data_IF_069470395606
#
_entry.id   IF_069470395606
#
_cell.length_a   1.000
_cell.length_b   1.000
_cell.length_c   1.000
_cell.angle_alpha   90.00
_cell.angle_beta   90.00
_cell.angle_gamma   90.00
#
_symmetry.space_group_name_H-M   'P 1'
#
loop_
_entity.id
_entity.type
_entity.pdbx_description
1 polymer ?
#
# COMPACT_ATOMS: atom_id res chain seq x y z
N UNK A 1 -37.92 -11.39 -12.39
CA UNK A 1 -36.84 -12.71 -11.49
C UNK A 1 -35.56 -11.76 -12.22
N UNK A 2 -34.72 -12.07 -11.06
CA UNK A 2 -33.57 -11.87 -11.35
C UNK A 2 -32.99 -13.23 -10.63
N UNK A 3 -32.71 -14.07 -11.73
CA UNK A 3 -31.99 -15.45 -11.01
C UNK A 3 -30.65 -15.38 -10.15
N UNK A 4 -30.92 -16.10 -9.34
CA UNK A 4 -29.24 -16.06 -8.29
C UNK A 4 -28.04 -15.90 -9.32
N UNK A 5 -27.32 -15.26 -8.60
CA UNK A 5 -25.94 -15.52 -9.18
C UNK A 5 -25.38 -16.64 -8.97
N UNK A 6 -24.67 -17.68 -9.86
CA UNK A 6 -24.47 -19.17 -9.61
C UNK A 6 -22.40 -18.94 -8.96
N UNK A 7 -22.10 -18.17 -9.28
CA UNK A 7 -20.90 -17.29 -9.15
C UNK A 7 -20.29 -16.79 -7.71
N UNK A 8 -19.18 -17.08 -7.05
CA UNK A 8 -18.77 -15.89 -6.23
C UNK A 8 -17.80 -14.55 -6.63
N UNK A 9 -18.45 -13.62 -6.37
CA UNK A 9 -18.27 -11.99 -7.15
C UNK A 9 -16.98 -12.14 -6.89
N UNK A 10 -16.30 -12.09 -5.59
CA UNK A 10 -15.04 -12.07 -4.78
C UNK A 10 -14.18 -12.54 -5.77
N UNK A 11 -14.52 -13.71 -6.53
CA UNK A 11 -13.38 -14.72 -6.89
C UNK A 11 -13.10 -14.02 -7.92
N UNK A 12 -14.37 -13.29 -8.50
CA UNK A 12 -14.66 -12.93 -9.76
C UNK A 12 -13.86 -11.74 -10.01
N UNK A 13 -13.91 -10.96 -9.69
CA UNK A 13 -13.52 -9.72 -9.01
C UNK A 13 -11.43 -10.06 -8.97
N UNK A 14 -11.31 -10.79 -7.90
CA UNK A 14 -9.43 -11.05 -7.63
C UNK A 14 -9.28 -11.57 -9.37
N UNK A 15 -9.57 -12.32 -9.77
CA UNK A 15 -8.97 -12.59 -11.47
C UNK A 15 -9.39 -12.38 -12.31
N UNK A 16 -10.05 -11.11 -12.09
CA UNK A 16 -10.49 -9.75 -13.37
C UNK A 16 -9.32 -8.55 -12.66
N UNK A 17 -8.89 -8.68 -11.70
CA UNK A 17 -7.79 -7.85 -11.15
C UNK A 17 -6.54 -8.74 -11.70
N UNK A 18 -6.66 -10.14 -11.51
CA UNK A 18 -4.93 -10.70 -11.60
C UNK A 18 -4.91 -10.53 -13.82
N UNK A 19 -5.63 -10.63 -13.70
CA UNK A 19 -5.92 -10.41 -15.34
C UNK A 19 -4.84 -9.19 -15.80
N UNK A 20 -5.97 -8.20 -15.65
CA UNK A 20 -5.82 -6.61 -15.80
C UNK A 20 -4.35 -6.12 -15.07
N UNK A 21 -3.79 -6.86 -14.28
CA UNK A 21 -2.50 -6.44 -13.83
C UNK A 21 -1.46 -7.59 -14.69
N UNK A 22 -1.42 -8.38 -15.11
CA UNK A 22 -0.64 -8.84 -15.79
C UNK A 22 -0.75 -8.14 -17.29
N UNK A 23 -2.03 -7.81 -17.97
CA UNK A 23 -2.17 -7.45 -19.29
C UNK A 23 -2.41 -6.00 -19.49
N UNK A 24 -2.63 -5.25 -18.73
CA UNK A 24 -3.21 -3.52 -18.73
C UNK A 24 -4.56 -3.69 -18.71
N UNK A 25 -5.42 -2.47 -18.61
CA UNK A 25 -6.82 -1.89 -19.25
C UNK A 25 -6.61 -2.21 -20.72
N UNK A 26 -5.94 -1.47 -21.04
CA UNK A 26 -6.12 -1.39 -22.76
C UNK A 26 -6.31 -2.91 -23.78
N UNK A 27 -4.94 -3.44 -23.13
CA UNK A 27 -4.72 -4.54 -24.31
C UNK A 27 -5.28 -6.19 -23.68
N UNK A 28 -6.29 -5.69 -22.70
CA UNK A 28 -7.20 -6.47 -22.22
C UNK A 28 -8.70 -6.64 -23.02
N UNK A 29 -9.04 -7.43 -23.76
CA UNK A 29 -9.85 -7.66 -24.43
C UNK A 29 -11.46 -8.45 -23.70
N UNK A 30 -12.64 -7.96 -24.29
CA UNK A 30 -14.03 -8.77 -23.86
C UNK A 30 -13.46 -10.76 -23.91
N UNK A 31 -12.67 -10.93 -24.87
CA UNK A 31 -12.86 -12.29 -24.92
C UNK A 31 -11.74 -12.65 -23.90
N UNK A 32 -10.74 -11.79 -23.55
CA UNK A 32 -10.22 -12.73 -22.50
C UNK A 32 -10.38 -12.49 -21.08
N UNK A 33 -11.53 -11.90 -20.70
CA UNK A 33 -12.60 -11.45 -19.63
C UNK A 33 -13.20 -13.03 -19.38
N UNK A 34 -13.71 -13.30 -20.26
CA UNK A 34 -14.93 -14.48 -20.86
C UNK A 34 -14.18 -15.75 -20.59
N UNK A 35 -12.77 -15.78 -20.85
CA UNK A 35 -12.13 -17.01 -20.91
C UNK A 35 -11.25 -17.16 -19.51
N UNK A 36 -10.89 -16.18 -19.20
CA UNK A 36 -10.28 -15.72 -17.34
C UNK A 36 -11.57 -15.71 -16.67
N UNK A 37 -12.19 -15.52 -16.63
CA UNK A 37 -13.69 -15.49 -15.67
C UNK A 37 -14.32 -16.44 -15.45
N UNK A 38 -14.31 -17.48 -17.05
CA UNK A 38 -15.07 -18.66 -16.96
C UNK A 38 -16.87 -18.33 -17.08
N UNK A 39 -17.06 -17.22 -17.52
CA UNK A 39 -17.98 -16.47 -17.78
C UNK A 39 -18.94 -16.55 -18.87
N UNK A 40 -19.81 -16.50 -19.03
CA UNK A 40 -20.53 -16.19 -20.58
C UNK A 40 -20.30 -14.35 -20.17
N UNK A 41 -20.28 -14.02 -21.29
CA UNK A 41 -20.24 -12.45 -21.43
C UNK A 41 -21.28 -11.48 -20.96
N UNK A 42 -22.77 -12.48 -21.38
CA UNK A 42 -23.86 -11.47 -20.96
C UNK A 42 -23.65 -11.64 -19.16
N UNK A 43 -23.57 -12.75 -18.90
CA UNK A 43 -23.19 -12.80 -17.15
C UNK A 43 -21.81 -11.42 -16.70
N UNK A 44 -20.90 -11.10 -17.36
CA UNK A 44 -20.17 -10.26 -17.08
C UNK A 44 -21.19 -9.09 -17.01
N UNK A 45 -21.53 -8.86 -18.59
CA UNK A 45 -22.58 -7.24 -18.62
C UNK A 45 -23.62 -7.12 -17.79
N UNK A 46 -23.96 -8.54 -17.25
CA UNK A 46 -25.26 -8.37 -16.21
C UNK A 46 -24.77 -8.60 -14.77
N UNK A 47 -23.79 -8.93 -14.52
CA UNK A 47 -23.07 -8.68 -13.12
C UNK A 47 -22.00 -7.57 -12.69
N UNK A 48 -21.40 -7.07 -13.49
CA UNK A 48 -20.09 -6.03 -13.36
C UNK A 48 -20.33 -5.15 -14.18
N UNK A 49 -21.59 -4.68 -15.25
CA UNK A 49 -21.55 -3.96 -16.29
C UNK A 49 -20.56 -3.82 -17.46
N UNK A 50 -19.58 -2.89 -17.94
CA UNK A 50 -18.84 -3.29 -18.84
C UNK A 50 -17.59 -3.70 -18.52
N UNK A 51 -16.10 -3.35 -19.02
CA UNK A 51 -15.37 -3.60 -18.90
C UNK A 51 -14.77 -3.41 -17.77
N UNK A 52 -15.15 -1.07 -18.12
CA UNK A 52 -14.42 -0.61 -17.40
C UNK A 52 -15.08 -0.09 -15.92
N UNK A 53 -16.09 -0.64 -15.83
CA UNK A 53 -16.60 -0.87 -14.58
C UNK A 53 -16.28 -2.00 -13.87
N UNK A 54 -16.21 -2.98 -14.04
CA UNK A 54 -14.98 -4.45 -14.08
C UNK A 54 -13.87 -3.98 -13.61
N UNK A 55 -13.44 -3.12 -13.48
CA UNK A 55 -11.73 -2.73 -13.70
C UNK A 55 -11.98 -1.70 -12.65
N UNK A 56 -12.84 -1.05 -12.66
CA UNK A 56 -12.78 0.15 -11.61
C UNK A 56 -13.21 -0.73 -10.00
N UNK A 57 -13.72 -1.33 -10.52
CA UNK A 57 -14.24 -1.97 -9.02
C UNK A 57 -12.89 -3.03 -8.53
N UNK A 58 -12.31 -3.72 -9.77
CA UNK A 58 -11.00 -4.68 -9.24
C UNK A 58 -10.48 -3.84 -9.00
N UNK A 59 -9.89 -2.64 -9.24
CA UNK A 59 -8.92 -1.41 -8.60
C UNK A 59 -9.43 -0.78 -6.95
N UNK A 60 -10.33 -0.94 -7.31
CA UNK A 60 -11.25 -0.39 -5.79
C UNK A 60 -10.64 -1.24 -4.43
N UNK A 61 -10.82 -2.84 -4.95
CA UNK A 61 -11.05 -4.07 -4.38
C UNK A 61 -9.30 -3.72 -4.03
N UNK A 62 -8.29 -3.85 -5.12
CA UNK A 62 -7.07 -3.83 -4.55
C UNK A 62 -6.57 -2.67 -3.86
N UNK A 63 -6.79 -1.67 -4.38
CA UNK A 63 -6.45 -0.31 -2.70
C UNK A 63 -7.36 -0.84 -1.93
N UNK A 64 -8.26 -1.22 -1.37
CA UNK A 64 -8.72 -1.49 -0.26
C UNK A 64 -7.99 -2.61 0.58
N UNK A 65 -7.66 -3.39 0.07
CA UNK A 65 -7.01 -4.89 0.49
C UNK A 65 -5.48 -3.90 0.91
N UNK A 66 -4.80 -3.29 0.10
CA UNK A 66 -3.50 -2.70 0.47
C UNK A 66 -3.95 -1.66 1.70
N UNK A 67 -4.91 -0.53 1.65
CA UNK A 67 -4.91 0.11 2.94
C UNK A 67 -5.40 -0.83 3.96
N UNK A 68 -6.36 -1.96 4.13
CA UNK A 68 -6.57 -3.04 4.40
C UNK A 68 -5.41 -3.55 5.70
N UNK A 69 -4.08 -3.70 5.06
CA UNK A 69 -3.54 -4.73 5.65
C UNK A 69 -2.52 -3.44 6.67
N UNK A 70 -2.14 -2.64 5.88
CA UNK A 70 -1.39 -0.94 7.37
C UNK A 70 -2.78 -1.15 8.02
N UNK A 71 -3.75 -0.64 7.90
CA UNK A 71 -4.89 -0.82 8.97
C UNK A 71 -4.66 -1.82 10.42
N UNK A 72 -4.84 -3.32 9.68
CA UNK A 72 -4.79 -4.22 10.59
C UNK A 72 -3.35 -4.52 11.58
N UNK A 73 -2.52 -3.80 10.99
CA UNK A 73 -1.22 -3.87 11.78
C UNK A 73 -1.08 -2.63 12.86
N UNK A 74 -2.28 -1.78 13.09
CA UNK A 74 -2.13 -0.77 13.67
C UNK A 74 -2.48 -1.25 15.46
N UNK A 75 -3.34 -2.75 14.86
CA UNK A 75 -4.14 -3.43 16.19
C UNK A 75 -3.10 -3.98 17.53
N UNK A 76 -2.07 -4.61 16.93
CA UNK A 76 -1.08 -5.82 17.73
C UNK A 76 0.03 -4.67 18.67
N UNK A 77 0.07 -4.96 19.81
CA UNK A 77 0.72 -4.56 20.51
C UNK A 77 2.55 -4.30 20.07
N UNK A 78 3.27 -3.52 20.79
CA UNK A 78 4.80 -3.09 20.78
C UNK A 78 5.49 -2.34 19.34
N UNK A 79 6.73 -2.51 19.35
CA UNK A 79 7.38 -1.20 18.53
C UNK A 79 6.13 -0.86 17.49
N UNK A 80 5.95 0.21 17.12
CA UNK A 80 5.61 0.45 15.70
C UNK A 80 6.46 0.20 14.45
N UNK A 81 7.80 0.67 14.41
CA UNK A 81 8.63 0.89 13.47
C UNK A 81 8.64 -0.50 12.80
N UNK A 82 9.01 -1.25 13.55
CA UNK A 82 9.36 -3.13 13.14
C UNK A 82 8.23 -3.59 12.81
N UNK A 83 7.40 -3.67 13.03
CA UNK A 83 6.00 -3.72 12.72
C UNK A 83 5.65 -3.17 11.45
N UNK A 84 5.51 -2.29 11.58
CA UNK A 84 5.33 -1.24 9.88
C UNK A 84 6.48 -2.24 8.92
N UNK A 85 7.53 -1.78 9.16
CA UNK A 85 8.79 -2.75 8.34
C UNK A 85 8.00 -4.35 8.16
N UNK A 86 7.63 -4.86 8.64
CA UNK A 86 7.25 -6.19 8.43
C UNK A 86 6.12 -6.15 7.84
N UNK A 87 5.61 -5.41 7.43
CA UNK A 87 3.93 -5.44 6.96
C UNK A 87 4.31 -5.03 5.18
N UNK A 88 5.42 -4.01 4.97
CA UNK A 88 6.06 -3.62 3.77
C UNK A 88 6.88 -4.77 3.12
N UNK A 89 7.31 -5.59 3.86
CA UNK A 89 7.73 -7.20 3.40
C UNK A 89 7.10 -7.38 3.25
N UNK A 90 5.59 -7.95 4.01
CA UNK A 90 4.60 -8.93 3.44
C UNK A 90 3.84 -8.13 2.15
N UNK A 91 3.65 -7.47 2.06
CA UNK A 91 3.39 -6.07 0.91
C UNK A 91 3.82 -6.29 -0.30
N UNK A 92 5.41 -6.45 -0.16
CA UNK A 92 6.31 -6.51 -1.50
C UNK A 92 6.45 -8.37 -1.63
N UNK A 93 6.14 -8.94 -0.93
CA UNK A 93 6.36 -10.40 -0.75
C UNK A 93 5.22 -11.12 -2.05
N UNK A 94 4.07 -10.67 -1.22
CA UNK A 94 2.81 -10.87 -1.89
C UNK A 94 2.32 -9.88 -3.73
N UNK A 95 3.45 -9.13 -3.93
CA UNK A 95 3.53 -8.09 -5.21
C UNK A 95 4.77 -9.58 -6.01
N UNK A 96 5.71 -10.22 -5.23
CA UNK A 96 6.51 -11.09 -5.86
C UNK A 96 5.53 -12.36 -6.64
N UNK A 97 4.65 -12.49 -5.68
CA UNK A 97 3.92 -13.90 -6.06
C UNK A 97 3.25 -13.43 -7.46
N UNK A 98 2.92 -12.36 -7.59
CA UNK A 98 1.70 -12.11 -8.94
C UNK A 98 3.11 -11.79 -9.94
N UNK A 99 4.29 -12.12 -10.04
CA UNK A 99 4.94 -12.47 -11.22
C UNK A 99 6.08 -11.68 -11.42
N UNK A 100 6.24 -10.40 -10.52
CA UNK A 100 6.89 -9.26 -10.16
C UNK A 100 6.44 -8.07 -11.78
N UNK A 101 5.04 -7.58 -11.59
CA UNK A 101 4.25 -7.34 -12.48
C UNK A 101 4.01 -5.67 -12.04
N UNK A 102 5.01 -5.17 -10.70
CA UNK A 102 5.09 -3.88 -10.18
C UNK A 102 3.74 -3.87 -9.68
N UNK A 103 3.52 -2.68 -9.00
CA UNK A 103 2.58 -2.06 -8.14
C UNK A 103 0.91 -1.83 -9.41
N UNK A 104 -0.09 -2.89 -9.14
CA UNK A 104 -1.31 -2.83 -9.32
C UNK A 104 -1.86 -1.26 -9.98
N UNK A 105 -1.93 -0.74 -8.97
CA UNK A 105 -2.34 0.74 -8.64
C UNK A 105 -1.32 1.57 -9.67
N UNK A 106 0.25 1.46 -9.59
CA UNK A 106 0.93 2.74 -9.90
C UNK A 106 0.71 2.16 -11.20
N UNK A 107 0.82 1.00 -11.87
CA UNK A 107 0.24 0.58 -13.61
C UNK A 107 -1.08 1.19 -14.25
N UNK A 108 -1.88 1.32 -13.38
CA UNK A 108 -3.18 1.25 -13.85
C UNK A 108 -3.41 3.12 -13.48
N UNK A 109 -2.75 4.00 -12.55
CA UNK A 109 -2.33 4.91 -12.84
C UNK A 109 -2.09 5.61 -14.32
N UNK A 110 -0.77 5.35 -14.29
CA UNK A 110 0.10 5.53 -15.67
C UNK A 110 -0.48 5.31 -16.64
N UNK A 111 -1.32 4.42 -16.88
CA UNK A 111 -2.27 3.54 -18.03
C UNK A 111 -3.41 4.69 -18.11
N UNK A 112 -4.10 5.07 -17.13
CA UNK A 112 -5.10 5.62 -17.43
C UNK A 112 -5.45 6.84 -16.89
N UNK A 113 -4.75 7.71 -16.09
CA UNK A 113 -4.95 8.55 -15.39
C UNK A 113 -5.15 10.17 -16.36
N UNK A 114 -4.34 9.82 -17.38
CA UNK A 114 -4.57 10.95 -18.48
C UNK A 114 -6.09 11.10 -18.68
N UNK A 115 -6.89 10.07 -18.67
CA UNK A 115 -8.07 9.82 -19.47
C UNK A 115 -9.26 9.65 -18.94
N UNK A 116 -9.27 8.89 -17.81
CA UNK A 116 -10.13 8.24 -16.95
C UNK A 116 -9.82 9.22 -15.29
N UNK A 117 -10.84 9.82 -15.21
CA UNK A 117 -11.09 10.84 -14.09
C UNK A 117 -11.61 9.71 -13.09
N UNK A 118 -12.50 8.51 -13.42
CA UNK A 118 -12.88 7.85 -12.19
C UNK A 118 -11.65 7.03 -11.47
N UNK A 119 -11.08 6.45 -12.24
CA UNK A 119 -9.86 6.37 -11.78
C UNK A 119 -9.03 6.92 -11.02
N UNK A 120 -8.58 8.14 -11.55
CA UNK A 120 -8.06 9.60 -11.09
C UNK A 120 -8.64 9.78 -9.51
N UNK A 121 -9.74 10.04 -9.34
CA UNK A 121 -10.47 9.85 -8.06
C UNK A 121 -10.53 8.67 -7.55
N UNK A 122 -10.55 7.45 -7.55
CA UNK A 122 -10.00 6.39 -7.23
C UNK A 122 -8.77 6.11 -6.94
N UNK A 123 -8.00 6.83 -7.65
CA UNK A 123 -6.23 6.81 -6.61
C UNK A 123 -6.06 7.37 -5.97
N UNK A 124 -6.49 8.92 -5.84
CA UNK A 124 -6.32 10.09 -5.16
C UNK A 124 -7.15 9.85 -3.84
N UNK A 125 -8.08 8.87 -3.64
CA UNK A 125 -8.75 8.79 -2.80
C UNK A 125 -8.14 7.48 -1.94
N UNK A 126 -7.36 7.01 -2.39
CA UNK A 126 -6.69 5.82 -1.91
C UNK A 126 -5.33 5.98 -1.81
N UNK A 127 -4.68 7.13 -2.31
CA UNK A 127 -3.78 7.43 -2.19
C UNK A 127 -3.52 8.57 -0.48
N UNK A 128 -4.94 8.96 -0.71
CA UNK A 128 -5.23 9.64 0.84
C UNK A 128 -5.05 8.50 2.18
N UNK A 129 -5.73 7.59 1.79
CA UNK A 129 -6.57 6.81 2.89
C UNK A 129 -4.79 5.81 3.26
N UNK A 130 -4.00 6.00 2.58
CA UNK A 130 -2.84 5.04 2.80
C UNK A 130 -1.89 6.10 3.65
N UNK A 131 -2.03 7.38 3.25
CA UNK A 131 -1.54 8.39 4.23
C UNK A 131 -1.71 8.74 5.35
N UNK A 132 -3.43 8.58 5.76
CA UNK A 132 -3.87 8.91 6.83
C UNK A 132 -3.48 7.73 7.52
N UNK A 133 -3.27 6.18 7.36
CA UNK A 133 -3.24 4.92 7.74
C UNK A 133 -1.48 5.21 8.39
N UNK A 134 -0.60 5.52 7.51
CA UNK A 134 0.93 5.42 7.76
C UNK A 134 1.19 6.74 8.83
N UNK A 135 0.51 8.12 9.07
CA UNK A 135 0.61 9.01 9.35
C UNK A 135 0.24 8.93 11.14
N UNK A 136 -1.08 8.03 11.37
CA UNK A 136 -1.63 7.92 12.45
C UNK A 136 -0.31 6.49 13.44
N UNK A 137 0.12 5.76 12.36
CA UNK A 137 1.37 5.24 13.18
C UNK A 137 2.53 5.43 13.21
N UNK A 138 3.23 6.63 12.60
CA UNK A 138 4.21 7.47 12.95
C UNK A 138 3.63 9.01 14.07
N UNK A 139 2.58 8.97 14.07
CA UNK A 139 2.11 9.93 15.37
C UNK A 139 2.63 8.62 16.43
N UNK A 140 1.91 7.75 16.62
CA UNK A 140 2.16 6.85 17.80
C UNK A 140 3.83 6.33 17.70
N UNK A 141 4.47 5.83 16.86
CA UNK A 141 5.58 5.71 16.96
C UNK A 141 6.45 6.87 17.70
N UNK A 142 6.05 8.28 17.22
CA UNK A 142 6.81 9.55 17.41
C UNK A 142 6.54 9.76 19.57
N UNK A 143 5.04 9.59 19.65
CA UNK A 143 4.73 9.55 21.23
C UNK A 143 5.45 8.19 21.81
N UNK A 144 5.58 7.12 21.52
CA UNK A 144 6.64 6.42 22.06
C UNK A 144 8.08 6.39 22.05
N UNK A 145 8.51 6.99 21.45
CA UNK A 145 9.84 7.86 21.22
C UNK A 145 10.69 7.00 20.17
N UNK A 146 9.99 5.86 19.64
CA UNK A 146 10.85 5.34 18.36
C UNK A 146 11.22 6.39 16.86
N UNK A 147 10.22 7.26 16.74
CA UNK A 147 10.45 8.15 15.08
C UNK A 147 11.44 9.15 15.97
N UNK A 148 12.71 9.55 14.55
CA UNK A 148 13.20 10.59 14.60
C UNK A 148 12.54 12.09 14.74
N UNK A 149 12.97 12.82 15.58
CA UNK A 149 12.64 14.20 15.57
C UNK A 149 12.71 15.35 14.13
N UNK A 150 13.51 14.55 13.05
CA UNK A 150 13.66 14.78 12.20
C UNK A 150 12.96 14.88 11.25
N UNK A 151 12.23 14.04 11.39
CA UNK A 151 11.26 13.73 10.49
C UNK A 151 9.70 14.15 10.73
N UNK A 152 8.55 14.50 10.58
CA UNK A 152 7.38 14.56 10.74
C UNK A 152 6.71 13.46 10.43
N UNK A 153 5.56 12.53 11.32
CA UNK A 153 4.76 11.98 10.93
C UNK A 153 4.72 11.43 9.51
N UNK A 154 3.89 12.89 8.80
CA UNK A 154 3.42 12.97 7.67
C UNK A 154 4.38 12.74 6.59
N UNK A 155 5.63 13.43 6.78
CA UNK A 155 6.68 13.44 5.42
C UNK A 155 7.47 11.95 5.81
N UNK A 156 6.96 11.61 6.93
CA UNK A 156 7.49 9.77 6.93
C UNK A 156 7.21 8.88 5.82
N UNK A 157 5.46 9.54 6.37
CA UNK A 157 4.04 8.82 5.88
C UNK A 157 4.37 8.74 4.25
N UNK A 158 4.48 10.01 3.89
CA UNK A 158 4.61 10.26 2.00
C UNK A 158 6.24 9.43 1.71
N UNK A 159 7.33 9.56 2.51
CA UNK A 159 8.02 8.66 1.93
C UNK A 159 8.74 7.28 2.20
N UNK A 160 7.72 6.36 2.78
CA UNK A 160 7.23 5.02 2.80
C UNK A 160 6.76 4.97 1.66
N UNK A 161 4.72 5.77 1.83
CA UNK A 161 4.56 5.35 0.18
C UNK A 161 4.96 5.15 -1.01
N UNK A 162 5.69 6.64 -1.33
CA UNK A 162 6.60 6.93 -2.75
C UNK A 162 8.04 5.55 -2.37
N UNK A 163 8.25 5.06 -1.75
CA UNK A 163 9.49 4.61 -1.28
C UNK A 163 8.79 2.78 -2.14
N UNK A 164 7.87 2.46 -1.34
CA UNK A 164 7.18 1.52 -2.00
C UNK A 164 6.85 1.10 -2.89
N UNK A 165 6.10 2.05 -3.55
CA UNK A 165 5.44 2.21 -4.50
C UNK A 165 6.56 2.39 -5.81
N UNK A 166 7.81 3.07 -5.49
CA UNK A 166 9.15 2.92 -6.58
C UNK A 166 9.73 1.40 -6.50
N UNK A 167 9.66 0.93 -5.23
CA UNK A 167 10.52 -0.56 -4.90
C UNK A 167 9.50 -1.53 -6.15
N UNK A 168 7.88 -1.35 -6.32
CA UNK A 168 7.02 -2.29 -6.62
C UNK A 168 7.56 -1.76 -8.44
N UNK A 169 7.25 -0.98 -8.96
CA UNK A 169 8.34 -0.43 -10.10
C UNK A 169 8.91 -0.98 -10.54
N UNK A 170 10.38 -0.90 -9.71
CA UNK A 170 11.62 -0.95 -10.07
C UNK A 170 11.73 -2.41 -10.35
N UNK A 171 10.96 -3.26 -9.60
CA UNK A 171 11.61 -4.58 -9.79
C UNK A 171 10.70 -5.27 -10.89
N UNK A 172 10.12 -4.82 -11.64
CA UNK A 172 10.46 -4.62 -13.43
C UNK A 172 11.05 -5.19 -14.03
N UNK A 173 12.14 -4.20 -13.82
CA UNK A 173 13.29 -4.05 -13.91
C UNK A 173 14.52 -4.84 -13.46
N UNK A 174 14.49 -4.96 -12.40
CA UNK A 174 15.41 -5.98 -11.27
C UNK A 174 14.55 -6.50 -10.19
N UNK A 175 14.22 -7.81 -9.97
CA UNK A 175 13.56 -8.25 -9.02
C UNK A 175 14.40 -9.15 -8.06
N UNK A 176 15.51 -8.38 -7.56
CA UNK A 176 15.95 -8.90 -6.57
C UNK A 176 15.73 -8.30 -5.40
N UNK A 177 15.01 -9.37 -4.44
CA UNK A 177 14.52 -9.08 -3.12
C UNK A 177 15.50 -8.18 -2.07
N UNK A 178 16.52 -8.35 -2.77
CA UNK A 178 17.97 -7.99 -1.62
C UNK A 178 17.87 -6.46 -1.62
N UNK A 179 17.59 -5.88 -3.05
CA UNK A 179 17.64 -4.54 -3.51
C UNK A 179 16.03 -3.99 -3.01
N UNK A 180 15.11 -4.39 -2.50
CA UNK A 180 14.07 -3.92 -2.02
C UNK A 180 14.12 -3.84 -0.65
N UNK A 181 15.20 -4.59 0.38
CA UNK A 181 15.00 -4.72 1.46
C UNK A 181 15.97 -4.11 2.36
N UNK A 182 17.04 -3.82 1.10
CA UNK A 182 18.03 -2.91 1.40
C UNK A 182 17.26 -1.60 1.42
N UNK A 183 16.38 -0.99 0.46
CA UNK A 183 15.73 0.37 0.28
C UNK A 183 15.16 0.56 1.33
N UNK A 184 14.19 -0.17 2.19
CA UNK A 184 13.50 -0.41 3.16
C UNK A 184 14.18 -0.01 4.27
N UNK A 185 15.20 -0.87 4.69
CA UNK A 185 16.11 -0.67 6.12
C UNK A 185 17.21 0.65 5.68
N UNK A 186 17.14 1.18 4.59
CA UNK A 186 17.99 2.56 4.57
C UNK A 186 16.41 3.37 5.21
N UNK A 187 15.51 3.44 5.01
CA UNK A 187 14.25 4.72 4.92
C UNK A 187 14.18 4.42 6.37
N UNK A 188 14.04 2.88 7.10
CA UNK A 188 13.90 2.48 8.18
C UNK A 188 14.87 3.28 9.69
N UNK A 189 16.04 3.13 8.87
CA UNK A 189 17.63 3.98 9.23
C UNK A 189 17.05 5.18 9.78
N UNK A 190 16.84 5.60 8.76
CA UNK A 190 16.50 7.42 8.44
C UNK A 190 15.08 7.49 9.34
N UNK A 191 13.67 7.03 9.73
CA UNK A 191 12.81 7.15 10.22
C UNK A 191 13.25 6.65 12.15
N UNK A 192 13.54 5.45 12.01
CA UNK A 192 14.18 5.74 13.98
C UNK A 192 14.83 6.43 14.17
N UNK A 193 14.65 6.50 15.60
CA UNK A 193 16.07 7.29 16.34
C UNK A 193 16.93 6.87 16.30
N UNK A 194 18.19 7.63 16.70
CA UNK A 194 19.74 6.66 16.69
C UNK A 194 19.57 6.54 18.28
N UNK A 195 20.68 5.67 18.51
CA UNK A 195 20.67 5.97 20.07
C UNK A 195 21.72 6.91 20.73
N UNK A 196 22.30 7.78 19.74
CA UNK A 196 22.73 8.69 20.47
C UNK A 196 21.87 9.91 20.56
N UNK A 197 20.89 9.67 19.98
CA UNK A 197 19.55 10.99 20.14
C UNK A 197 18.65 10.72 21.42
N UNK A 198 18.60 9.18 22.02
CA UNK A 198 18.48 8.89 23.01
C UNK A 198 18.83 9.50 24.11
N UNK A 199 20.14 10.00 24.59
CA UNK A 199 21.01 10.38 25.52
C UNK A 199 20.40 11.61 25.59
N UNK A 200 20.33 12.48 25.07
CA UNK A 200 20.21 14.35 25.18
C UNK A 200 18.62 14.55 25.92
N UNK A 201 17.45 14.02 25.68
CA UNK A 201 16.51 13.95 26.01
C UNK A 201 16.23 14.01 27.42
N UNK A 202 17.40 13.26 28.23
CA UNK A 202 17.15 12.83 29.89
C UNK A 202 18.30 13.58 30.57
N UNK A 203 18.65 14.77 30.03
CA UNK A 203 19.32 15.66 30.71
C UNK A 203 18.68 16.54 31.42
N UNK A 204 17.46 16.42 32.48
CA UNK A 204 17.12 17.54 32.84
C UNK A 204 18.45 18.20 34.14
N UNK A 205 18.13 19.24 34.25
CA UNK A 205 19.29 20.22 35.26
C UNK A 205 19.14 19.44 36.63
N UNK A 206 20.41 19.21 37.42
CA UNK A 206 20.16 19.22 38.30
C UNK A 206 20.12 20.52 39.30
N UNK A 207 18.97 21.17 39.90
CA UNK A 207 18.60 22.09 40.75
C UNK A 207 19.39 22.04 41.85
N UNK A 208 21.00 22.42 41.67
CA UNK A 208 21.33 22.66 42.76
C UNK A 208 20.20 23.33 44.19
N UNK A 209 19.71 22.99 44.93
CA UNK A 209 19.46 23.80 46.01
C UNK A 209 20.73 23.84 46.74
N UNK A 210 21.09 24.79 46.94
CA UNK A 210 22.30 25.85 47.92
C UNK A 210 21.70 25.91 49.21
N UNK A 211 21.73 25.72 50.07
CA UNK A 211 21.61 25.19 51.77
C UNK A 211 22.41 26.23 52.19
N UNK A 212 21.96 27.93 52.29
CA UNK A 212 22.66 28.92 53.16
C UNK A 212 21.41 29.60 53.81
N UNK A 213 21.59 29.88 55.34
CA UNK A 213 20.56 30.60 56.11
C UNK A 213 19.28 30.64 56.57
#
# INVERSE_FOLDING_TARGET
MARPRTFDEEAVLNRAMLLFWRKGYEATAMSDLVEELGLGRGSIYAAFGDKHQLFVRALGRYLEHQTGLLTTALDEEGPVLPRLRAVLDRLLAADAACGNAGCFSVNSIAELLPHDAEVGELARRSMASAEEAFTAQLERAARDGELSPAITPRDGARLLQNLVQGIQIMRKVDPDPAQAAACLDSAFALLGRSPVEATSAHAAPATLAATAL
#
